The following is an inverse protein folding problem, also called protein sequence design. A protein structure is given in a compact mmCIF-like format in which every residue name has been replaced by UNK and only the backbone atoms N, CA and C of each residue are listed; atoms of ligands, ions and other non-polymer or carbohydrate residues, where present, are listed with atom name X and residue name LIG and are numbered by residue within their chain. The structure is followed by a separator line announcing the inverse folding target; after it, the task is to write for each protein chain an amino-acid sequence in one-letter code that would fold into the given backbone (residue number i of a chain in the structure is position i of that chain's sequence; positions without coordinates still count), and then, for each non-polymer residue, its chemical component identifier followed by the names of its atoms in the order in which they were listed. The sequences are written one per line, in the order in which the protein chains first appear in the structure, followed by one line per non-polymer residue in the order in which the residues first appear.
data_IF_354898693254
#
_entry.id   IF_354898693254
#
_cell.length_a   1.000
_cell.length_b   1.000
_cell.length_c   1.000
_cell.angle_alpha   90.00
_cell.angle_beta   90.00
_cell.angle_gamma   90.00
#
_symmetry.space_group_name_H-M   'P 1'
#
loop_
_entity.id
_entity.type
_entity.pdbx_description
1 polymer ?
#
# COMPACT_ATOMS: atom_id res chain seq x y z
N UNK A 1 20.45 45.90 4.32
CA UNK A 1 19.25 45.43 3.19
C UNK A 1 19.00 44.26 2.93
N UNK A 2 20.09 43.64 1.99
CA UNK A 2 20.13 42.52 1.49
C UNK A 2 19.41 41.34 1.92
N UNK A 3 19.45 41.00 3.58
CA UNK A 3 19.18 39.78 4.51
C UNK A 3 17.88 40.21 5.06
N UNK A 4 17.46 41.36 5.29
CA UNK A 4 15.70 41.59 5.44
C UNK A 4 15.26 41.14 4.00
N UNK A 5 15.08 41.42 3.28
CA UNK A 5 14.53 41.35 1.46
C UNK A 5 14.65 39.46 1.66
N UNK A 6 15.82 39.02 1.78
CA UNK A 6 15.89 37.58 2.02
C UNK A 6 14.97 36.56 2.55
N UNK A 7 14.60 37.33 4.15
CA UNK A 7 13.49 36.96 4.87
C UNK A 7 12.36 37.48 4.60
N UNK A 8 11.77 38.70 4.28
CA UNK A 8 10.74 39.09 3.66
C UNK A 8 10.34 38.31 2.48
N UNK A 9 10.39 38.04 1.48
CA UNK A 9 10.10 36.94 0.62
C UNK A 9 10.08 35.61 1.16
N UNK A 10 10.62 34.76 1.51
CA UNK A 10 10.21 34.04 2.45
C UNK A 10 9.00 33.87 2.70
N UNK A 11 8.74 35.06 3.23
CA UNK A 11 7.42 35.04 4.39
C UNK A 11 6.49 35.23 3.93
N UNK A 12 6.45 35.99 2.05
CA UNK A 12 5.31 35.96 1.64
C UNK A 12 4.82 34.44 0.68
N UNK A 13 6.11 33.93 0.61
CA UNK A 13 6.03 32.42 0.02
C UNK A 13 4.97 31.26 0.51
N UNK A 14 5.69 31.16 2.05
CA UNK A 14 5.24 30.38 3.08
C UNK A 14 3.86 30.60 3.20
N UNK A 15 3.81 31.99 3.59
CA UNK A 15 1.97 32.17 3.69
C UNK A 15 0.87 32.18 2.13
N UNK A 16 1.20 32.36 0.96
CA UNK A 16 0.66 31.71 0.10
C UNK A 16 0.38 30.15 -0.21
N UNK A 17 1.40 30.15 0.20
CA UNK A 17 1.28 27.83 0.11
C UNK A 17 1.43 27.28 1.15
N UNK A 18 0.63 28.35 2.35
CA UNK A 18 0.15 27.54 3.23
C UNK A 18 1.28 26.68 4.62
N UNK A 19 2.60 26.79 4.20
CA UNK A 19 4.17 26.42 4.62
C UNK A 19 4.14 27.47 5.68
N UNK A 20 4.63 27.07 7.07
CA UNK A 20 5.08 27.77 8.27
C UNK A 20 4.32 29.34 8.30
N UNK A 21 2.96 29.51 7.62
CA UNK A 21 2.42 30.63 8.46
C UNK A 21 1.92 30.79 9.60
N UNK A 22 1.55 29.46 10.55
CA UNK A 22 1.69 29.90 11.77
C UNK A 22 2.21 30.59 12.78
N UNK A 23 3.63 30.39 12.71
CA UNK A 23 4.70 30.66 12.80
C UNK A 23 5.26 32.45 12.71
N UNK A 24 4.71 32.66 11.42
CA UNK A 24 4.42 34.08 11.05
C UNK A 24 3.49 34.67 11.77
N UNK A 25 2.37 34.36 11.37
CA UNK A 25 1.40 34.80 12.27
C UNK A 25 1.50 35.15 14.21
N UNK A 26 1.65 33.95 14.47
CA UNK A 26 2.80 34.23 15.78
C UNK A 26 3.48 35.41 16.07
N UNK A 27 4.95 35.20 15.21
CA UNK A 27 5.69 36.19 15.55
C UNK A 27 5.18 37.67 15.16
N UNK A 28 4.53 37.94 14.33
CA UNK A 28 3.51 39.07 14.05
C UNK A 28 2.85 39.69 14.77
N UNK A 29 1.95 38.68 15.97
CA UNK A 29 0.82 38.97 16.91
C UNK A 29 2.14 39.91 18.03
N UNK A 30 3.33 39.20 18.43
CA UNK A 30 4.08 39.47 19.25
C UNK A 30 5.00 40.81 18.70
N UNK A 31 4.65 41.08 17.50
CA UNK A 31 5.68 42.75 17.18
C UNK A 31 5.24 43.73 18.02
N UNK A 32 6.28 44.23 18.62
CA UNK A 32 6.27 45.67 18.93
C UNK A 32 6.92 46.54 18.92
N UNK A 33 7.68 47.58 18.80
CA UNK A 33 8.10 48.86 18.39
C UNK A 33 9.83 48.47 17.71
N UNK A 34 9.76 48.99 17.10
CA UNK A 34 11.18 48.97 16.11
C UNK A 34 12.42 48.81 17.35
N UNK A 35 13.37 47.86 16.56
CA UNK A 35 14.70 47.42 17.42
C UNK A 35 14.19 47.18 18.58
N UNK A 36 13.03 46.81 19.36
CA UNK A 36 12.33 46.15 20.95
C UNK A 36 12.23 44.30 20.08
N UNK A 37 12.68 43.62 21.01
CA UNK A 37 12.31 42.37 21.16
C UNK A 37 10.51 42.20 21.32
N UNK A 38 10.11 40.72 21.17
CA UNK A 38 9.31 40.48 20.56
C UNK A 38 8.39 40.50 22.40
N UNK A 39 6.85 40.81 22.21
CA UNK A 39 5.81 41.01 23.54
C UNK A 39 4.60 39.92 23.49
N UNK A 40 4.92 38.91 24.26
CA UNK A 40 3.60 38.05 23.94
C UNK A 40 2.01 38.51 23.64
N UNK A 41 1.43 38.61 23.03
CA UNK A 41 0.02 38.62 22.36
C UNK A 41 -0.02 40.22 22.16
N UNK A 42 1.03 41.33 21.88
CA UNK A 42 0.77 42.64 22.22
C UNK A 42 0.09 43.79 21.28
N UNK A 43 0.20 42.65 19.96
CA UNK A 43 -0.85 43.23 18.71
C UNK A 43 -2.03 42.01 18.06
N UNK A 44 -2.66 41.32 18.42
CA UNK A 44 -3.80 40.59 18.46
C UNK A 44 -4.47 40.67 16.83
N UNK A 45 -4.68 42.03 16.43
CA UNK A 45 -5.35 42.33 15.74
C UNK A 45 -4.48 42.33 14.37
N UNK A 46 -3.35 42.10 14.17
CA UNK A 46 -2.81 41.85 13.11
C UNK A 46 -2.89 40.20 12.94
N UNK A 47 -3.32 39.11 13.68
CA UNK A 47 -4.39 38.25 12.51
C UNK A 47 -5.10 38.29 11.65
N UNK A 48 -6.39 39.50 11.70
CA UNK A 48 -7.54 39.79 10.79
C UNK A 48 -6.78 39.76 9.10
N UNK A 49 -5.56 40.83 9.34
CA UNK A 49 -4.78 41.11 8.26
C UNK A 49 -4.59 39.37 7.48
N UNK A 50 -4.07 38.74 8.07
CA UNK A 50 -2.90 37.67 8.11
C UNK A 50 -4.27 36.54 7.20
N UNK A 51 -5.62 36.87 8.20
CA UNK A 51 -6.98 35.32 7.39
C UNK A 51 -7.63 36.26 6.41
N UNK A 52 -7.66 37.66 6.54
CA UNK A 52 -7.59 38.10 5.03
C UNK A 52 -7.37 37.85 3.90
N UNK A 53 -5.96 38.12 3.80
CA UNK A 53 -4.68 38.07 2.86
C UNK A 53 -4.96 36.17 2.13
N UNK A 54 -4.77 35.58 3.54
CA UNK A 54 -5.13 33.88 3.05
C UNK A 54 -6.36 33.96 2.10
N UNK A 55 -7.22 34.48 2.45
CA UNK A 55 -9.15 33.87 1.77
C UNK A 55 -9.12 34.75 0.77
N UNK A 56 -8.41 35.81 0.17
CA UNK A 56 -8.29 36.62 -0.98
C UNK A 56 -7.49 35.86 -1.89
N UNK A 57 -6.49 35.41 -1.42
CA UNK A 57 -5.16 35.34 -2.54
C UNK A 57 -5.48 33.69 -3.01
N UNK A 58 -6.32 32.76 -1.76
CA UNK A 58 -6.39 31.78 -1.64
C UNK A 58 -7.87 31.35 -2.94
N UNK A 59 -8.73 32.51 -2.85
CA UNK A 59 -9.72 32.08 -3.45
C UNK A 59 -9.58 33.02 -4.84
N UNK A 60 -8.85 33.56 -5.26
CA UNK A 60 -8.40 34.44 -6.83
C UNK A 60 -7.66 33.14 -7.29
N UNK A 61 -6.36 32.65 -6.74
CA UNK A 61 -5.43 31.60 -7.11
C UNK A 61 -6.67 30.33 -7.79
N UNK A 62 -6.97 29.76 -6.85
CA UNK A 62 -8.18 28.84 -7.06
C UNK A 62 -8.75 29.12 -8.25
N UNK A 63 -9.47 30.27 -8.61
CA UNK A 63 -10.13 30.52 -9.54
C UNK A 63 -9.45 30.87 -10.87
N UNK A 64 -8.33 31.33 -10.93
CA UNK A 64 -7.29 31.48 -11.85
C UNK A 64 -7.15 30.06 -12.42
N UNK A 65 -6.50 29.22 -11.70
CA UNK A 65 -6.06 27.72 -11.95
C UNK A 65 -6.98 27.06 -12.69
N UNK A 66 -8.22 27.30 -11.59
CA UNK A 66 -9.35 26.49 -12.38
C UNK A 66 -9.92 26.75 -13.92
N UNK A 67 -9.82 28.65 -14.03
CA UNK A 67 -10.40 29.16 -15.30
C UNK A 67 -9.56 28.45 -16.09
N UNK A 68 -7.87 28.49 -16.29
CA UNK A 68 -6.99 28.64 -17.05
C UNK A 68 -6.81 26.97 -17.54
N UNK A 69 -7.47 26.09 -16.54
CA UNK A 69 -7.07 24.38 -16.73
C UNK A 69 -8.48 24.15 -17.86
N UNK A 70 -9.77 24.58 -17.05
CA UNK A 70 -10.84 24.60 -18.02
C UNK A 70 -10.92 24.80 -19.47
N UNK A 71 -10.52 26.22 -19.71
CA UNK A 71 -10.07 26.69 -20.80
C UNK A 71 -9.48 25.64 -21.91
N UNK A 72 -8.45 25.31 -21.51
CA UNK A 72 -7.29 24.59 -21.98
C UNK A 72 -7.27 23.23 -22.29
N UNK A 73 -8.20 22.49 -21.26
CA UNK A 73 -8.89 21.13 -21.52
C UNK A 73 -9.82 21.01 -22.56
N UNK A 74 -10.96 22.14 -22.48
CA UNK A 74 -11.79 22.57 -23.64
C UNK A 74 -11.41 23.11 -25.39
N UNK A 75 -10.29 23.73 -25.01
CA UNK A 75 -10.02 24.38 -26.72
C UNK A 75 -9.00 22.72 -26.95
N UNK A 76 -8.67 21.91 -26.30
CA UNK A 76 -7.90 20.96 -26.38
C UNK A 76 -8.68 19.21 -27.01
N UNK A 77 -9.78 19.45 -26.37
CA UNK A 77 -11.63 19.23 -26.53
C UNK A 77 -12.15 19.56 -27.49
N UNK A 78 -12.46 20.73 -27.94
CA UNK A 78 -13.03 20.99 -29.28
C UNK A 78 -12.16 20.33 -30.28
N UNK A 79 -10.95 20.81 -30.23
CA UNK A 79 -9.76 20.63 -31.51
C UNK A 79 -9.96 19.21 -31.80
N UNK A 80 -10.36 17.97 -31.41
CA UNK A 80 -10.35 16.80 -31.91
C UNK A 80 -11.46 16.56 -32.58
N UNK A 81 -12.98 17.77 -32.37
CA UNK A 81 -13.99 17.14 -32.61
C UNK A 81 -14.35 17.98 -34.03
N UNK A 82 -13.66 19.32 -34.36
CA UNK A 82 -13.89 20.78 -35.38
C UNK A 82 -14.33 20.49 -36.83
N UNK A 83 -14.08 18.99 -36.81
CA UNK A 83 -13.72 18.97 -38.35
C UNK A 83 -14.84 17.48 -38.72
N UNK A 84 -15.84 17.29 -37.65
CA UNK A 84 -16.64 15.99 -37.61
C UNK A 84 -17.82 16.51 -37.94
N UNK A 85 -18.45 15.39 -39.08
CA UNK A 85 -20.02 15.70 -38.98
C UNK A 85 -20.86 15.33 -37.76
N UNK A 86 -20.70 14.23 -37.23
CA UNK A 86 -20.99 13.52 -36.10
C UNK A 86 -20.83 14.03 -34.69
N UNK A 87 -21.93 13.96 -33.88
CA UNK A 87 -21.36 14.30 -32.26
C UNK A 87 -21.33 13.49 -31.61
N UNK A 88 -21.15 13.82 -30.18
CA UNK A 88 -20.12 12.28 -29.63
C UNK A 88 -20.96 11.50 -29.05
N UNK A 89 -22.51 11.67 -28.65
CA UNK A 89 -23.26 10.74 -28.65
C UNK A 89 -23.39 9.81 -29.42
N UNK A 90 -23.54 10.11 -30.80
CA UNK A 90 -23.43 9.41 -32.19
C UNK A 90 -22.12 8.78 -32.50
N UNK A 91 -21.28 9.35 -32.49
CA UNK A 91 -20.02 8.59 -32.73
C UNK A 91 -19.99 7.13 -31.34
N UNK A 92 -20.06 7.69 -30.10
CA UNK A 92 -19.65 6.59 -29.57
C UNK A 92 -20.76 5.61 -29.69
N UNK A 93 -22.14 5.77 -30.04
CA UNK A 93 -22.63 4.35 -30.24
C UNK A 93 -22.54 3.80 -31.57
N UNK A 94 -21.92 4.50 -32.29
CA UNK A 94 -21.17 3.58 -33.88
C UNK A 94 -20.45 3.11 -33.48
N UNK A 95 -19.26 3.22 -32.77
CA UNK A 95 -18.00 2.86 -32.00
C UNK A 95 -18.19 1.54 -31.62
N UNK A 96 -19.31 1.56 -30.33
CA UNK A 96 -20.02 0.33 -29.90
C UNK A 96 -20.51 -0.70 -30.63
N UNK A 97 -21.08 -0.11 -31.59
CA UNK A 97 -21.95 -1.11 -32.73
C UNK A 97 -21.00 -1.51 -33.37
N UNK A 98 -19.90 -1.16 -33.36
CA UNK A 98 -18.95 -1.82 -34.78
C UNK A 98 -18.00 -2.33 -34.02
N UNK A 99 -17.44 -2.27 -33.19
CA UNK A 99 -16.50 -2.90 -32.17
C UNK A 99 -16.71 -3.77 -30.92
N UNK A 100 -18.30 -3.61 -30.58
CA UNK A 100 -18.42 -4.93 -29.47
C UNK A 100 -18.26 -6.18 -30.23
N UNK A 101 -17.79 -6.78 -28.84
CA UNK A 101 -17.70 -8.51 -29.50
C UNK A 101 -18.89 -9.66 -28.17
N UNK A 102 -19.30 -10.67 -28.56
CA UNK A 102 -20.32 -11.43 -27.63
C UNK A 102 -19.58 -11.82 -26.43
N UNK A 103 -20.30 -11.42 -24.88
CA UNK A 103 -19.95 -11.80 -24.05
C UNK A 103 -19.46 -13.07 -23.86
N UNK A 104 -18.39 -13.99 -23.62
CA UNK A 104 -18.18 -15.92 -23.55
C UNK A 104 -18.72 -15.86 -21.97
N UNK A 105 -20.14 -16.39 -21.86
CA UNK A 105 -20.56 -16.84 -20.93
C UNK A 105 -20.34 -18.76 -20.99
N UNK A 106 -19.42 -19.40 -19.90
CA UNK A 106 -19.24 -20.77 -19.98
C UNK A 106 -20.42 -21.03 -19.26
N UNK A 107 -20.90 -22.40 -19.64
CA UNK A 107 -22.01 -22.86 -19.20
C UNK A 107 -21.38 -24.71 -19.16
N UNK A 108 -21.33 -25.36 -18.55
CA UNK A 108 -21.14 -26.78 -18.00
C UNK A 108 -22.09 -28.25 -18.50
N UNK A 109 -21.54 -29.10 -19.07
CA UNK A 109 -22.38 -30.00 -19.64
C UNK A 109 -22.52 -30.96 -18.59
N UNK A 110 -21.60 -31.54 -17.52
CA UNK A 110 -22.08 -32.69 -16.75
C UNK A 110 -22.81 -32.65 -15.69
N UNK A 111 -23.71 -33.66 -15.24
CA UNK A 111 -24.83 -33.13 -14.30
C UNK A 111 -24.40 -32.33 -12.89
N UNK A 112 -23.22 -33.37 -12.53
CA UNK A 112 -22.72 -32.66 -10.94
C UNK A 112 -22.25 -31.83 -11.04
N UNK A 113 -21.50 -31.17 -12.35
CA UNK A 113 -20.54 -30.08 -12.56
C UNK A 113 -21.71 -28.69 -12.52
N UNK A 114 -23.22 -29.13 -13.89
CA UNK A 114 -23.90 -28.13 -13.46
C UNK A 114 -24.50 -28.16 -12.16
N UNK A 115 -24.88 -28.77 -11.14
CA UNK A 115 -25.21 -28.78 -10.18
C UNK A 115 -24.25 -27.70 -9.33
N UNK A 116 -23.10 -27.80 -9.39
CA UNK A 116 -22.42 -27.16 -9.03
C UNK A 116 -22.03 -26.15 -9.06
N UNK A 117 -21.85 -26.21 -10.56
CA UNK A 117 -22.35 -24.32 -10.94
C UNK A 117 -23.57 -23.42 -10.71
N UNK A 118 -24.80 -24.14 -10.67
CA UNK A 118 -25.48 -23.56 -10.59
C UNK A 118 -25.59 -23.22 -9.23
N UNK A 119 -25.08 -23.55 -8.09
CA UNK A 119 -25.31 -23.47 -6.63
C UNK A 119 -24.36 -22.19 -6.40
N UNK A 120 -22.74 -22.31 -7.15
CA UNK A 120 -21.82 -21.09 -7.06
C UNK A 120 -22.25 -20.29 -7.56
N UNK A 121 -23.13 -19.91 -8.53
CA UNK A 121 -23.81 -19.00 -9.60
C UNK A 121 -24.94 -18.32 -9.39
N UNK A 122 -25.51 -18.78 -7.91
CA UNK A 122 -26.62 -18.49 -7.32
C UNK A 122 -25.97 -17.29 -6.73
N UNK A 123 -27.27 -16.15 -6.31
CA UNK A 123 -27.14 -15.28 -5.88
C UNK A 123 -27.21 -15.23 -4.58
N UNK A 124 -27.70 -16.37 -3.57
CA UNK A 124 -27.61 -16.67 -2.23
C UNK A 124 -26.60 -16.68 -1.91
N UNK A 125 -25.14 -17.38 -2.81
CA UNK A 125 -24.42 -18.07 -2.17
C UNK A 125 -23.24 -16.51 -2.86
N UNK A 126 -23.69 -15.83 -3.17
CA UNK A 126 -22.74 -14.61 -3.84
C UNK A 126 -23.09 -14.00 -2.52
N UNK A 127 -24.08 -13.46 -1.92
CA UNK A 127 -24.30 -12.90 -1.02
C UNK A 127 -23.61 -13.35 0.67
N UNK A 128 -24.03 -14.76 0.71
CA UNK A 128 -23.38 -14.98 1.95
C UNK A 128 -21.54 -15.24 2.20
N UNK A 129 -21.03 -15.06 0.88
CA UNK A 129 -19.51 -14.86 0.68
C UNK A 129 -19.59 -13.39 0.84
N UNK A 130 -20.03 -12.84 0.04
CA UNK A 130 -20.32 -11.08 0.84
C UNK A 130 -19.91 -11.00 2.13
N UNK A 131 -21.13 -11.33 2.80
CA UNK A 131 -21.19 -10.91 4.55
C UNK A 131 -20.36 -11.65 5.56
N UNK A 132 -19.53 -12.80 4.80
CA UNK A 132 -18.43 -13.54 5.29
C UNK A 132 -17.26 -12.49 5.47
N UNK A 133 -17.11 -12.00 4.19
CA UNK A 133 -16.04 -10.95 3.79
C UNK A 133 -16.14 -9.78 4.54
N UNK A 134 -17.68 -9.16 5.24
CA UNK A 134 -18.08 -7.93 5.92
C UNK A 134 -17.73 -8.30 7.69
N UNK A 135 -18.09 -9.56 7.93
CA UNK A 135 -17.60 -9.70 8.81
C UNK A 135 -16.07 -9.57 9.81
N UNK A 136 -15.78 -10.91 8.49
CA UNK A 136 -14.12 -11.15 8.51
C UNK A 136 -13.45 -9.19 8.98
N UNK A 137 -13.98 -8.34 7.93
CA UNK A 137 -13.37 -6.88 8.14
C UNK A 137 -13.78 -6.75 9.48
N UNK A 138 -14.30 -6.73 10.02
CA UNK A 138 -15.01 -6.45 11.44
C UNK A 138 -13.89 -7.27 12.21
N UNK A 139 -14.13 -8.42 12.28
CA UNK A 139 -12.70 -9.35 13.21
C UNK A 139 -11.18 -9.00 12.84
N UNK A 140 -10.82 -7.89 11.88
CA UNK A 140 -9.67 -7.65 11.88
C UNK A 140 -9.54 -6.52 12.30
N UNK A 141 -11.01 -5.41 12.28
CA UNK A 141 -10.39 -4.24 12.77
C UNK A 141 -11.32 -3.98 14.39
N UNK A 142 -11.46 -5.40 15.23
CA UNK A 142 -11.83 -4.85 16.36
C UNK A 142 -10.06 -5.57 17.08
N UNK A 143 -9.38 -5.99 16.95
CA UNK A 143 -7.66 -6.24 17.45
C UNK A 143 -7.28 -4.52 17.88
N UNK A 144 -7.19 -4.90 19.31
CA UNK A 144 -6.73 -3.35 20.20
C UNK A 144 -5.58 -3.78 21.09
N UNK A 145 -5.01 -2.86 21.68
CA UNK A 145 -3.27 -2.62 21.86
C UNK A 145 -3.80 -3.13 23.52
N UNK A 146 -3.20 -4.22 24.25
CA UNK A 146 -3.69 -4.57 25.68
C UNK A 146 -4.51 -5.60 25.67
N UNK A 147 -4.78 -6.51 24.23
CA UNK A 147 -5.91 -7.69 24.67
C UNK A 147 -5.68 -8.40 25.12
N UNK A 148 -7.04 -9.11 26.05
CA UNK A 148 -6.49 -10.60 27.08
C UNK A 148 -6.56 -11.78 26.17
N UNK A 149 -5.76 -12.46 26.59
CA UNK A 149 -4.97 -13.53 26.04
C UNK A 149 -6.39 -14.22 24.88
N UNK A 150 -6.89 -14.94 25.78
CA UNK A 150 -8.31 -15.60 25.25
C UNK A 150 -9.23 -14.90 24.18
N UNK A 151 -9.41 -13.62 24.26
CA UNK A 151 -9.77 -12.33 22.97
C UNK A 151 -8.78 -12.95 21.68
N UNK A 152 -7.63 -13.01 21.93
CA UNK A 152 -6.85 -13.06 20.86
C UNK A 152 -6.96 -14.34 20.46
N UNK A 153 -6.72 -15.11 21.40
CA UNK A 153 -7.31 -16.88 20.68
C UNK A 153 -8.50 -16.73 20.00
N UNK A 154 -9.42 -16.15 20.33
CA UNK A 154 -11.01 -16.52 20.34
C UNK A 154 -10.94 -15.78 18.60
N UNK A 155 -9.99 -14.68 18.10
CA UNK A 155 -9.61 -13.58 16.87
C UNK A 155 -9.08 -14.61 16.05
N UNK A 156 -8.46 -15.51 16.19
CA UNK A 156 -7.37 -15.61 15.41
C UNK A 156 -7.79 -17.48 14.94
N UNK A 157 -8.77 -18.28 16.19
CA UNK A 157 -9.79 -18.88 15.33
C UNK A 157 -10.70 -19.00 14.72
N UNK A 158 -11.46 -17.61 15.19
CA UNK A 158 -12.66 -17.09 13.90
C UNK A 158 -11.79 -16.58 12.29
N UNK A 159 -10.56 -16.07 12.66
CA UNK A 159 -9.61 -16.06 11.07
C UNK A 159 -9.09 -16.80 10.92
N UNK A 160 -9.12 -17.92 11.15
CA UNK A 160 -9.17 -19.40 10.09
C UNK A 160 -9.88 -19.80 9.73
N UNK A 161 -11.18 -19.76 10.95
CA UNK A 161 -12.56 -20.19 9.47
C UNK A 161 -13.27 -19.70 8.26
N UNK A 162 -12.72 -18.38 8.63
CA UNK A 162 -12.58 -17.19 7.66
C UNK A 162 -11.99 -17.78 6.37
N UNK A 163 -10.83 -17.65 6.54
CA UNK A 163 -9.81 -18.40 5.95
C UNK A 163 -10.03 -19.97 4.88
N UNK A 164 -10.74 -20.61 5.95
CA UNK A 164 -11.24 -22.22 5.91
C UNK A 164 -12.24 -22.16 4.46
N UNK A 165 -13.24 -21.05 4.73
CA UNK A 165 -14.81 -20.86 4.01
C UNK A 165 -14.14 -20.31 2.86
N UNK A 166 -13.26 -19.26 2.81
CA UNK A 166 -12.64 -18.64 1.47
C UNK A 166 -11.73 -19.96 0.69
N UNK A 167 -11.07 -20.76 1.44
CA UNK A 167 -10.31 -21.79 0.44
C UNK A 167 -11.66 -22.81 0.06
N UNK A 168 -12.65 -22.88 0.58
CA UNK A 168 -13.96 -23.54 -0.23
C UNK A 168 -14.69 -23.07 -1.12
N UNK A 169 -14.56 -21.65 -1.27
CA UNK A 169 -15.16 -20.99 -2.34
C UNK A 169 -14.19 -20.81 -3.62
N UNK A 170 -13.00 -21.04 -2.94
CA UNK A 170 -11.77 -21.39 -4.54
C UNK A 170 -12.38 -22.49 -4.97
N UNK A 171 -12.47 -23.74 -4.01
CA UNK A 171 -12.60 -25.06 -4.88
C UNK A 171 -14.12 -25.01 -5.16
N UNK A 172 -14.73 -24.80 -4.61
CA UNK A 172 -16.34 -24.82 -5.44
C UNK A 172 -16.12 -23.96 -6.73
N UNK A 173 -15.21 -22.88 -6.58
CA UNK A 173 -15.39 -22.10 -8.05
C UNK A 173 -14.72 -22.35 -9.22
N UNK A 174 -13.64 -23.40 -8.84
CA UNK A 174 -12.62 -24.45 -9.73
C UNK A 174 -13.70 -25.56 -10.14
N UNK A 175 -14.29 -26.13 -9.42
CA UNK A 175 -14.85 -27.11 -9.81
C UNK A 175 -16.02 -26.67 -10.50
N UNK A 176 -16.63 -25.84 -9.98
CA UNK A 176 -17.58 -25.16 -11.40
C UNK A 176 -17.46 -24.90 -12.84
N UNK A 177 -16.37 -23.94 -12.58
CA UNK A 177 -15.76 -23.33 -13.96
C UNK A 177 -14.57 -24.04 -15.10
N UNK A 178 -14.15 -25.08 -13.96
CA UNK A 178 -12.81 -26.01 -14.24
C UNK A 178 -11.39 -24.80 -14.93
N UNK A 179 -10.72 -25.43 -14.59
CA UNK A 179 -8.88 -24.18 -14.86
C UNK A 179 -9.07 -23.40 -15.54
N UNK A 180 -9.35 -23.92 -17.14
CA UNK A 180 -8.89 -22.95 -17.96
C UNK A 180 -10.31 -21.75 -18.18
N UNK A 181 -11.58 -21.77 -18.01
CA UNK A 181 -12.38 -20.57 -16.99
C UNK A 181 -12.29 -20.12 -15.92
N UNK A 182 -11.63 -20.53 -15.07
CA UNK A 182 -11.55 -20.26 -13.69
C UNK A 182 -10.65 -18.64 -13.93
N UNK A 183 -9.19 -19.54 -14.36
CA UNK A 183 -7.89 -18.57 -14.64
C UNK A 183 -8.07 -17.52 -15.46
N UNK A 184 -9.25 -17.51 -16.54
CA UNK A 184 -9.43 -16.63 -17.57
C UNK A 184 -10.44 -15.79 -16.66
N UNK A 185 -11.09 -15.68 -16.15
CA UNK A 185 -11.87 -13.99 -14.82
C UNK A 185 -10.74 -13.55 -14.05
N UNK A 186 -10.15 -12.29 -13.97
CA UNK A 186 -8.89 -11.86 -13.19
C UNK A 186 -9.72 -11.65 -11.68
N UNK A 187 -10.70 -11.76 -11.41
CA UNK A 187 -11.71 -11.64 -9.93
C UNK A 187 -11.12 -13.36 -9.02
N UNK A 188 -11.00 -14.10 -10.10
CA UNK A 188 -10.86 -15.24 -9.95
C UNK A 188 -9.78 -15.60 -9.94
N UNK A 189 -8.79 -14.80 -10.45
CA UNK A 189 -7.40 -15.24 -10.59
C UNK A 189 -7.17 -14.46 -9.20
N UNK A 190 -7.47 -13.08 -8.79
CA UNK A 190 -7.44 -12.72 -7.45
C UNK A 190 -7.84 -13.63 -6.59
N UNK A 191 -8.80 -13.95 -6.37
CA UNK A 191 -9.29 -15.04 -5.12
C UNK A 191 -8.37 -16.02 -4.68
N UNK A 192 -7.89 -16.86 -5.76
CA UNK A 192 -6.87 -18.05 -5.73
C UNK A 192 -5.56 -17.42 -5.23
N UNK A 193 -4.86 -15.70 -5.59
CA UNK A 193 -4.02 -15.66 -4.98
C UNK A 193 -4.17 -15.10 -3.27
N UNK A 194 -5.42 -14.57 -2.73
CA UNK A 194 -5.65 -15.14 -1.50
C UNK A 194 -5.68 -15.96 -0.59
N UNK A 195 -6.50 -16.78 -1.35
CA UNK A 195 -6.02 -18.35 -1.03
C UNK A 195 -4.57 -18.74 -0.95
N UNK A 196 -4.05 -18.52 -1.34
CA UNK A 196 -2.66 -18.94 -1.49
C UNK A 196 -1.74 -18.29 -0.54
N UNK A 197 -1.87 -16.86 -0.91
CA UNK A 197 -1.38 -16.34 0.55
C UNK A 197 -1.78 -16.33 2.28
N UNK A 198 -3.20 -16.97 2.01
CA UNK A 198 -3.47 -17.42 3.41
C UNK A 198 -2.93 -18.91 3.76
N UNK A 199 -2.81 -19.53 2.44
CA UNK A 199 -1.97 -20.92 3.14
C UNK A 199 -0.92 -20.84 3.34
N UNK A 200 -0.13 -19.75 3.07
CA UNK A 200 1.11 -19.80 2.85
C UNK A 200 1.69 -18.80 4.73
N UNK A 201 0.48 -18.33 4.81
CA UNK A 201 0.36 -17.75 6.10
C UNK A 201 0.61 -18.52 7.24
N UNK A 202 -0.75 -19.94 7.03
CA UNK A 202 -0.65 -20.77 7.94
C UNK A 202 0.58 -21.58 8.51
N UNK A 203 1.03 -21.89 7.20
CA UNK A 203 2.23 -22.93 7.26
C UNK A 203 3.11 -22.44 7.63
N UNK A 204 3.54 -20.76 7.13
CA UNK A 204 4.56 -20.42 7.97
C UNK A 204 4.17 -20.09 9.62
N UNK A 205 3.46 -19.66 9.70
CA UNK A 205 2.98 -19.88 11.72
C UNK A 205 2.92 -20.89 12.36
N UNK A 206 2.63 -22.34 11.58
CA UNK A 206 3.29 -23.94 12.13
C UNK A 206 4.73 -24.20 12.20
N UNK A 207 5.83 -23.65 11.12
CA UNK A 207 7.09 -23.74 11.11
C UNK A 207 7.71 -22.96 11.82
N UNK A 208 7.38 -21.56 12.37
CA UNK A 208 7.65 -20.40 13.49
C UNK A 208 7.48 -20.99 14.66
N UNK A 209 6.26 -21.81 14.94
CA UNK A 209 6.19 -22.36 16.15
C UNK A 209 7.08 -23.60 16.60
N UNK A 210 7.24 -24.14 15.38
CA UNK A 210 7.63 -26.13 15.61
C UNK A 210 9.39 -25.63 15.70
N UNK A 211 9.77 -24.79 15.02
CA UNK A 211 11.28 -24.05 15.32
C UNK A 211 11.42 -23.12 16.41
N UNK A 212 10.41 -23.26 17.43
CA UNK A 212 10.32 -22.47 18.74
C UNK A 212 10.43 -23.62 20.11
N UNK A 213 10.08 -24.87 19.74
CA UNK A 213 10.82 -25.86 20.86
C UNK A 213 12.20 -26.12 21.41
N UNK A 214 12.52 -25.96 22.15
CA UNK A 214 13.87 -26.50 22.56
C UNK A 214 13.97 -27.81 22.00
N UNK A 215 15.55 -28.40 21.29
CA UNK A 215 15.83 -28.99 19.95
C UNK A 215 16.58 -30.36 21.56
N UNK A 216 15.40 -30.86 22.13
CA UNK A 216 15.62 -32.16 23.20
C UNK A 216 16.98 -32.48 22.49
N UNK A 217 18.32 -32.45 23.12
CA UNK A 217 19.66 -32.59 23.01
C UNK A 217 19.41 -34.42 23.28
N UNK A 218 18.60 -35.38 23.03
CA UNK A 218 19.26 -36.62 23.60
C UNK A 218 20.53 -37.07 23.38
N UNK A 219 21.50 -36.95 24.49
CA UNK A 219 22.60 -37.73 24.58
C UNK A 219 22.34 -39.26 24.31
N UNK A 220 23.14 -39.69 22.86
CA UNK A 220 24.08 -40.82 22.41
C UNK A 220 24.70 -41.15 24.20
N UNK A 221 24.62 -42.17 24.50
CA UNK A 221 25.89 -43.23 25.52
C UNK A 221 26.53 -43.24 24.75
N UNK A 222 27.98 -42.73 24.98
CA UNK A 222 28.73 -43.70 24.06
C UNK A 222 29.84 -43.62 25.07
N UNK A 223 30.31 -44.97 25.17
CA UNK A 223 31.74 -45.52 26.56
C UNK A 223 32.79 -45.46 25.99
N UNK A 224 34.12 -44.98 26.35
CA UNK A 224 35.94 -45.23 25.86
C UNK A 224 35.70 -44.05 25.51
N UNK A 225 37.19 -43.33 25.25
CA UNK A 225 38.51 -43.86 25.83
C UNK A 225 39.71 -42.41 25.87
N UNK A 226 40.48 -42.25 26.00
CA UNK A 226 41.56 -42.75 27.68
C UNK A 226 42.43 -41.60 27.93
N UNK A 227 42.66 -42.00 29.18
CA UNK A 227 44.21 -41.29 29.93
C UNK A 227 44.91 -40.80 29.61
N UNK A 228 45.16 -39.24 30.13
CA UNK A 228 46.55 -38.95 30.60
C UNK A 228 47.99 -38.63 29.16
N UNK A 229 48.29 -37.89 28.28
CA UNK A 229 49.63 -36.91 28.80
C UNK A 229 49.55 -35.69 28.06
N UNK A 230 50.77 -35.01 28.94
CA UNK A 230 50.96 -33.57 28.24
C UNK A 230 53.09 -33.58 29.05
N UNK A 231 53.21 -33.89 27.17
CA UNK A 231 54.21 -32.94 27.28
C UNK A 231 54.64 -33.00 25.65
N UNK A 232 55.08 -31.99 25.42
CA UNK A 232 56.49 -31.46 23.90
C UNK A 232 55.73 -31.68 22.94
N UNK A 233 56.60 -30.72 22.15
CA UNK A 233 56.97 -30.31 20.76
C UNK A 233 56.10 -30.00 19.85
N UNK A 234 55.93 -28.33 19.67
CA UNK A 234 56.40 -27.98 18.25
C UNK A 234 55.50 -28.28 16.95
N UNK A 235 55.01 -26.83 16.47
CA UNK A 235 54.66 -26.45 14.95
C UNK A 235 53.36 -27.00 14.54
N UNK A 236 52.96 -26.54 13.38
CA UNK A 236 51.67 -26.13 12.31
C UNK A 236 50.65 -25.32 13.29
N UNK A 237 50.62 -24.04 13.10
CA UNK A 237 49.33 -23.14 12.91
C UNK A 237 48.33 -24.04 12.24
N UNK A 238 47.20 -23.31 12.56
CA UNK A 238 45.65 -24.07 11.66
C UNK A 238 44.38 -24.32 12.04
N UNK A 239 44.79 -24.97 13.24
CA UNK A 239 43.34 -25.83 12.94
C UNK A 239 42.51 -25.38 14.64
N UNK A 240 42.51 -24.27 14.82
CA UNK A 240 41.50 -23.34 15.97
C UNK A 240 40.45 -22.65 16.27
N UNK A 241 40.43 -22.45 14.78
CA UNK A 241 39.46 -21.15 14.12
C UNK A 241 38.04 -22.08 13.64
N UNK A 242 37.92 -23.36 13.41
CA UNK A 242 36.69 -23.86 12.99
C UNK A 242 35.98 -24.32 13.90
N UNK A 243 35.94 -24.19 15.15
CA UNK A 243 34.95 -24.60 16.31
C UNK A 243 34.24 -23.58 16.83
N UNK A 244 35.16 -22.63 16.58
CA UNK A 244 33.83 -20.84 17.30
C UNK A 244 33.49 -19.94 15.94
N UNK A 245 33.19 -20.89 14.72
CA UNK A 245 32.74 -20.27 13.26
C UNK A 245 31.29 -21.01 13.56
N UNK A 246 31.03 -22.50 13.81
CA UNK A 246 30.19 -22.80 14.40
C UNK A 246 29.53 -22.69 15.12
N UNK A 247 29.79 -22.20 16.10
CA UNK A 247 28.41 -21.48 17.27
C UNK A 247 27.85 -20.26 16.85
N UNK A 248 28.85 -19.23 15.99
CA UNK A 248 28.47 -18.13 15.23
C UNK A 248 27.35 -18.48 14.26
N UNK A 249 27.78 -19.14 13.30
CA UNK A 249 26.79 -19.64 11.92
C UNK A 249 25.25 -20.01 13.10
N UNK A 250 24.90 -20.51 14.35
CA UNK A 250 23.59 -20.69 14.53
C UNK A 250 22.93 -19.76 15.38
N UNK A 251 23.24 -18.52 15.83
CA UNK A 251 22.29 -17.32 16.31
C UNK A 251 21.94 -16.69 14.76
N UNK A 252 22.35 -16.22 14.03
CA UNK A 252 22.38 -15.76 12.87
C UNK A 252 21.03 -15.81 11.25
N UNK A 253 20.31 -16.69 12.19
CA UNK A 253 19.50 -17.58 11.49
C UNK A 253 17.74 -17.57 12.17
N UNK A 254 17.72 -16.08 12.91
CA UNK A 254 16.99 -15.79 13.40
C UNK A 254 15.98 -14.37 13.15
N UNK A 255 16.80 -13.21 12.34
CA UNK A 255 16.19 -12.02 12.46
C UNK A 255 15.64 -11.99 10.99
N UNK A 256 15.60 -13.46 10.49
CA UNK A 256 15.39 -12.97 8.58
C UNK A 256 13.17 -13.41 9.09
N UNK A 257 13.34 -14.37 9.83
CA UNK A 257 11.37 -14.80 10.32
C UNK A 257 10.96 -13.55 10.97
N UNK A 258 11.52 -12.05 11.09
CA UNK A 258 9.89 -11.44 11.61
C UNK A 258 9.43 -10.87 10.62
N UNK A 259 10.06 -10.53 9.68
CA UNK A 259 9.17 -9.62 8.84
C UNK A 259 7.98 -9.95 7.85
N UNK A 260 8.34 -11.67 7.60
CA UNK A 260 7.62 -12.86 6.85
C UNK A 260 6.01 -12.40 7.60
N UNK A 261 6.04 -12.79 8.73
CA UNK A 261 4.90 -12.93 9.35
C UNK A 261 3.78 -11.98 9.31
N UNK A 262 4.33 -10.33 9.37
CA UNK A 262 3.60 -9.30 9.87
C UNK A 262 2.92 -9.39 7.94
N UNK A 263 4.07 -9.31 7.23
CA UNK A 263 3.08 -9.17 5.94
C UNK A 263 1.85 -10.28 5.49
N UNK A 264 2.21 -11.27 5.48
CA UNK A 264 2.01 -12.52 5.19
C UNK A 264 0.16 -12.46 5.88
N UNK A 265 0.08 -11.73 6.95
CA UNK A 265 -0.98 -11.49 7.49
C UNK A 265 -2.02 -9.56 6.65
N UNK A 266 -1.13 -9.33 5.59
CA UNK A 266 -2.03 -8.63 4.80
C UNK A 266 -2.86 -9.14 4.02
N UNK A 267 -2.61 -10.42 3.40
CA UNK A 267 -3.47 -11.32 2.29
C UNK A 267 -4.63 -11.38 3.18
N UNK A 268 -5.14 -11.33 4.27
CA UNK A 268 -6.60 -11.22 5.14
C UNK A 268 -6.82 -9.83 5.11
N UNK A 269 -6.25 -8.86 4.95
CA UNK A 269 -7.06 -7.40 4.48
C UNK A 269 -7.15 -7.51 3.46
N UNK A 270 -6.57 -7.72 2.30
CA UNK A 270 -6.81 -8.23 0.93
C UNK A 270 -8.30 -8.85 0.45
N UNK A 271 -8.35 -9.48 1.28
CA UNK A 271 -9.63 -9.67 1.40
C UNK A 271 -11.05 -8.66 0.95
N UNK A 272 -10.72 -7.78 1.75
CA UNK A 272 -12.00 -6.16 1.45
C UNK A 272 -12.09 -5.95 0.13
N UNK A 273 -10.88 -6.14 -0.76
CA UNK A 273 -11.30 -6.16 -2.43
C UNK A 273 -11.82 -6.93 -3.42
N UNK A 274 -12.03 -8.05 -2.67
CA UNK A 274 -13.24 -8.21 -3.17
C UNK A 274 -14.70 -7.82 -3.23
N UNK A 275 -14.68 -6.49 -2.16
CA UNK A 275 -15.83 -6.03 -2.29
C UNK A 275 -16.13 -5.08 -3.70
N UNK A 276 -14.82 -5.04 -3.64
CA UNK A 276 -15.07 -3.93 -5.23
C UNK A 276 -15.31 -4.96 -6.34
N UNK A 277 -15.15 -6.00 -5.97
CA UNK A 277 -15.74 -6.86 -7.22
C UNK A 277 -17.45 -7.14 -7.56
N UNK A 278 -18.30 -6.14 -6.53
CA UNK A 278 -19.53 -6.47 -6.71
C UNK A 278 -20.03 -4.98 -7.01
N UNK A 279 -19.47 -3.87 -6.78
CA UNK A 279 -19.72 -2.65 -7.01
C UNK A 279 -19.39 -1.95 -8.31
N UNK A 280 -20.84 -2.54 -9.23
CA UNK A 280 -20.46 -2.12 -10.83
C UNK A 280 -19.88 -0.73 -11.28
N UNK A 281 -20.71 0.39 -10.48
CA UNK A 281 -20.33 1.43 -10.67
C UNK A 281 -19.17 1.91 -10.08
N UNK A 282 -18.82 1.12 -8.74
CA UNK A 282 -17.30 1.42 -8.33
C UNK A 282 -16.00 1.15 -9.16
N UNK A 283 -16.56 0.03 -10.32
CA UNK A 283 -15.25 -0.78 -10.77
C UNK A 283 -15.13 -0.26 -11.53
N UNK A 284 -16.48 0.33 -12.72
CA UNK A 284 -16.51 1.06 -13.91
C UNK A 284 -15.85 2.63 -13.71
N UNK A 285 -15.86 3.13 -12.41
CA UNK A 285 -14.99 4.36 -12.01
C UNK A 285 -13.77 3.97 -11.96
N UNK A 286 -13.38 3.19 -11.02
CA UNK A 286 -11.89 2.60 -10.90
C UNK A 286 -11.63 2.65 -12.18
N UNK A 287 -11.86 1.85 -13.11
CA UNK A 287 -11.38 1.16 -14.40
C UNK A 287 -11.25 2.79 -15.29
N UNK A 288 -11.89 3.24 -15.49
CA UNK A 288 -12.10 4.71 -16.28
C UNK A 288 -10.50 5.59 -15.68
N UNK A 289 -10.69 5.71 -14.48
CA UNK A 289 -9.97 6.38 -13.70
C UNK A 289 -8.55 5.71 -13.73
N UNK A 290 -7.86 3.92 -13.73
CA UNK A 290 -6.78 3.89 -14.14
C UNK A 290 -6.41 3.83 -15.92
N UNK A 291 -7.63 3.71 -16.62
CA UNK A 291 -6.99 3.79 -17.98
C UNK A 291 -6.73 5.64 -18.36
N UNK A 292 -7.22 6.34 -17.52
CA UNK A 292 -7.22 7.78 -17.93
C UNK A 292 -6.07 7.92 -17.51
N UNK A 293 -4.97 7.42 -16.02
CA UNK A 293 -3.72 7.49 -16.26
C UNK A 293 -2.88 6.62 -16.79
N UNK A 294 -2.86 5.91 -17.67
CA UNK A 294 -2.52 4.84 -18.40
C UNK A 294 -2.01 6.17 -19.93
N UNK A 295 -3.02 6.84 -19.82
CA UNK A 295 -2.98 7.29 -21.39
C UNK A 295 -2.09 8.77 -21.17
N UNK A 296 -1.60 9.37 -19.90
CA UNK A 296 -0.52 10.68 -19.50
C UNK A 296 0.98 9.36 -19.19
N UNK A 297 1.57 8.87 -19.70
CA UNK A 297 3.28 7.86 -19.28
C UNK A 297 3.92 9.19 -19.37
N UNK A 298 3.81 10.05 -20.11
CA UNK A 298 4.91 11.26 -20.61
C UNK A 298 4.89 12.30 -19.08
N UNK A 299 3.62 12.65 -19.25
CA UNK A 299 3.48 13.74 -17.74
C UNK A 299 4.14 13.30 -16.72
N UNK A 300 4.08 11.86 -16.35
CA UNK A 300 4.64 10.92 -15.05
C UNK A 300 5.90 10.84 -15.21
N UNK A 301 6.23 10.89 -16.36
CA UNK A 301 7.77 10.54 -16.83
C UNK A 301 8.43 12.21 -16.20
N UNK A 302 7.78 13.25 -16.95
CA UNK A 302 8.60 14.43 -16.53
C UNK A 302 8.13 14.85 -15.40
N UNK A 303 7.92 14.27 -14.56
CA UNK A 303 7.45 15.03 -13.01
C UNK A 303 8.31 13.84 -12.78
N UNK A 304 8.78 12.69 -12.70
CA UNK A 304 9.91 11.98 -12.22
C UNK A 304 11.25 12.33 -12.39
N UNK A 305 11.39 12.97 -13.62
CA UNK A 305 12.75 13.33 -14.25
C UNK A 305 13.16 14.92 -13.75
N UNK A 306 11.70 15.66 -13.28
CA UNK A 306 11.76 16.48 -12.40
C UNK A 306 12.67 16.52 -10.70
N UNK A 307 11.88 15.42 -10.33
CA UNK A 307 12.46 15.13 -9.05
C UNK A 307 13.77 14.36 -9.22
N UNK A 308 14.02 13.75 -9.93
CA UNK A 308 15.63 13.27 -9.67
C UNK A 308 16.21 14.64 -10.17
N UNK A 309 16.08 15.40 -11.38
CA UNK A 309 16.79 16.43 -11.48
C UNK A 309 17.41 17.45 -10.28
N UNK A 310 16.46 17.72 -9.21
CA UNK A 310 16.35 18.38 -7.86
C UNK A 310 16.87 17.58 -6.79
N UNK A 311 17.17 16.26 -7.22
CA UNK A 311 17.37 15.35 -5.92
C UNK A 311 19.23 15.05 -6.25
N UNK A 312 19.44 15.69 -7.53
CA UNK A 312 20.98 15.34 -8.09
C UNK A 312 21.11 16.89 -7.51
N UNK A 313 20.79 17.59 -7.98
CA UNK A 313 21.40 19.31 -7.50
C UNK A 313 21.26 19.21 -5.95
N UNK A 314 20.37 19.07 -5.59
CA UNK A 314 19.99 18.98 -3.69
C UNK A 314 20.99 18.03 -3.03
N UNK A 315 21.93 16.91 -3.50
CA UNK A 315 22.65 16.13 -2.89
C UNK A 315 24.31 16.87 -3.12
N UNK A 316 24.32 17.51 -4.13
CA UNK A 316 25.17 18.16 -4.78
C UNK A 316 25.79 19.24 -4.06
N UNK A 317 24.39 20.57 -3.43
CA UNK A 317 24.40 21.60 -2.60
C UNK A 317 24.48 21.14 -1.58
N UNK A 318 23.29 20.47 -0.90
CA UNK A 318 23.41 20.30 0.50
C UNK A 318 24.79 19.61 1.35
N UNK A 319 25.46 18.76 0.20
CA UNK A 319 27.10 18.25 0.21
C UNK A 319 27.66 19.19 0.89
N UNK A 320 28.01 20.39 -0.47
CA UNK A 320 28.67 21.67 -0.15
C UNK A 320 28.29 22.26 0.74
N UNK A 321 27.21 22.50 1.40
CA UNK A 321 27.05 23.18 2.81
C UNK A 321 27.52 22.26 3.86
N UNK A 322 27.51 20.91 4.25
CA UNK A 322 27.67 20.03 4.91
C UNK A 322 29.52 19.84 5.00
N UNK A 323 29.99 20.29 4.05
CA UNK A 323 31.72 19.87 3.84
C UNK A 323 32.24 21.19 4.40
N UNK A 324 31.33 22.60 4.74
CA UNK A 324 32.30 23.43 5.22
C UNK A 324 31.71 23.91 6.68
N UNK A 325 30.79 23.10 7.28
CA UNK A 325 30.76 23.27 8.42
C UNK A 325 31.39 22.29 9.44
#
# INVERSE_FOLDING_TARGET
MEYSIKYSNNYYTGMSTFEGWPALLYTSIDSNAEDFGPIHNFRPIVAAYYIVYIIIIAFFMVNIFVGFVIVTFQNEGEQEYKNCDLDKNQRNCIEFALKTKPVRRYIPKHRIQYKVWWFVTSQPFEYAIFILIMINTITLAMKFYRQPKEYTEALDILNMIFTAVFALEFVFKLAAFRFKNYFGDAWNVFDFIIVLGSFIDIVYSEVNMLSSLPRETSTPTATAATVTAATLTASATAATTAATAAAAAVTTKATGSIISINFFRLFRVMRLVKLLARGEGIRTLLWTFIKSFQALPYVALLIVMLFFIYAVIGMQVSNFFLTKS
#
